data_IF_679274488359
#
_entry.id   IF_679274488359
#
_cell.length_a   1.000
_cell.length_b   1.000
_cell.length_c   1.000
_cell.angle_alpha   90.00
_cell.angle_beta   90.00
_cell.angle_gamma   90.00
#
_symmetry.space_group_name_H-M   'P 1'
#
loop_
_entity.id
_entity.type
_entity.pdbx_description
1 polymer ?
#
# COMPACT_ATOMS: atom_id res chain seq x y z
N UNK A 1 25.12 -38.97 72.91
CA UNK A 1 24.21 -37.75 71.89
C UNK A 1 24.47 -37.63 70.69
N UNK A 2 23.27 -38.04 69.78
CA UNK A 2 23.74 -37.43 68.47
C UNK A 2 22.88 -36.48 67.87
N UNK A 3 23.59 -35.37 67.52
CA UNK A 3 23.03 -34.30 66.85
C UNK A 3 22.54 -34.39 65.11
N UNK A 4 21.69 -34.16 64.91
CA UNK A 4 21.04 -34.58 63.58
C UNK A 4 21.40 -33.19 62.96
N UNK A 5 22.16 -33.11 62.26
CA UNK A 5 21.94 -32.05 61.06
C UNK A 5 20.85 -31.73 59.80
N UNK A 6 20.28 -31.00 60.29
CA UNK A 6 19.15 -30.96 58.96
C UNK A 6 19.66 -29.99 57.63
N UNK A 7 19.92 -30.71 56.70
CA UNK A 7 20.21 -30.22 55.90
C UNK A 7 19.26 -29.46 54.59
N UNK A 8 19.22 -27.97 54.41
CA UNK A 8 18.34 -27.05 53.70
C UNK A 8 18.63 -27.43 52.30
N UNK A 9 17.91 -27.68 51.44
CA UNK A 9 18.21 -27.69 50.06
C UNK A 9 17.47 -26.56 49.57
N UNK A 10 18.20 -25.18 49.24
CA UNK A 10 17.45 -24.39 48.31
C UNK A 10 17.50 -24.55 46.59
N UNK A 11 16.52 -25.21 46.66
CA UNK A 11 15.69 -24.86 45.13
C UNK A 11 15.76 -23.64 44.32
N UNK A 12 16.92 -23.20 43.40
CA UNK A 12 16.92 -22.31 42.74
C UNK A 12 15.94 -22.20 41.47
N UNK A 13 14.63 -21.87 41.53
CA UNK A 13 13.96 -21.39 40.30
C UNK A 13 14.71 -20.39 39.30
N UNK A 14 15.41 -21.02 38.19
CA UNK A 14 15.68 -19.98 37.21
C UNK A 14 15.01 -19.48 35.93
N UNK A 15 14.72 -18.41 36.67
CA UNK A 15 13.30 -17.38 35.49
C UNK A 15 14.44 -17.59 34.60
N UNK A 16 14.41 -18.10 33.09
CA UNK A 16 14.64 -17.94 31.80
C UNK A 16 13.94 -17.15 31.26
N UNK A 17 14.61 -15.77 31.31
CA UNK A 17 14.01 -14.74 30.69
C UNK A 17 13.87 -14.40 29.15
N UNK A 18 13.59 -15.24 28.42
CA UNK A 18 12.87 -15.30 26.81
C UNK A 18 13.22 -13.48 27.02
N UNK A 19 14.69 -12.82 26.48
CA UNK A 19 14.35 -11.46 25.50
C UNK A 19 13.50 -12.08 23.65
N UNK A 20 12.78 -11.70 23.74
CA UNK A 20 12.09 -11.73 22.60
C UNK A 20 12.75 -10.64 21.93
N UNK A 21 13.45 -10.50 20.63
CA UNK A 21 13.84 -9.76 19.73
C UNK A 21 12.25 -9.13 19.17
N UNK A 22 11.64 -8.13 19.64
CA UNK A 22 10.44 -8.09 18.80
C UNK A 22 10.90 -6.54 17.53
N UNK A 23 10.94 -7.53 16.45
CA UNK A 23 11.25 -6.70 15.36
C UNK A 23 10.29 -5.85 14.66
N UNK A 24 10.81 -4.24 15.55
CA UNK A 24 10.29 -3.30 15.24
C UNK A 24 9.57 -2.20 13.78
N UNK A 25 9.32 -3.33 12.58
CA UNK A 25 8.56 -3.07 10.79
C UNK A 25 7.23 -3.53 11.11
N UNK A 26 6.62 -4.16 11.81
CA UNK A 26 5.27 -4.11 11.87
C UNK A 26 4.20 -3.61 12.60
N UNK A 27 4.83 -2.80 13.93
CA UNK A 27 4.39 -1.76 14.97
C UNK A 27 4.24 -0.62 14.12
N UNK A 28 4.82 -0.17 13.27
CA UNK A 28 4.69 0.98 12.04
C UNK A 28 3.10 0.72 11.51
N UNK A 29 3.20 0.48 10.82
CA UNK A 29 2.31 -0.05 9.70
C UNK A 29 1.02 0.07 9.95
N UNK A 30 0.55 -0.89 11.05
CA UNK A 30 -0.14 -1.25 12.17
C UNK A 30 -0.59 0.02 12.89
N UNK A 31 0.44 0.54 13.74
CA UNK A 31 0.13 2.09 14.23
C UNK A 31 -0.43 3.32 13.23
N UNK A 32 0.12 3.36 11.75
CA UNK A 32 -0.18 4.37 10.43
C UNK A 32 -1.67 3.88 10.40
N UNK A 33 -1.97 2.27 10.60
CA UNK A 33 -3.94 1.89 10.22
C UNK A 33 -4.69 2.76 11.32
N UNK A 34 -4.30 1.96 12.45
CA UNK A 34 -5.16 2.22 13.46
C UNK A 34 -5.27 3.62 13.71
N UNK A 35 -4.21 4.91 13.97
CA UNK A 35 -4.51 6.01 14.12
C UNK A 35 -4.94 6.64 13.25
N UNK A 36 -4.95 5.65 11.81
CA UNK A 36 -6.24 6.74 10.99
C UNK A 36 -7.71 5.83 11.21
N UNK A 37 -7.67 4.98 11.26
CA UNK A 37 -8.99 4.00 11.57
C UNK A 37 -10.09 4.97 11.84
N UNK A 38 -9.10 5.97 13.41
CA UNK A 38 -10.59 6.58 13.85
C UNK A 38 -11.28 8.22 13.05
N UNK A 39 -10.35 8.60 12.31
CA UNK A 39 -10.64 9.90 11.24
C UNK A 39 -11.51 9.36 10.20
N UNK A 40 -11.99 7.85 9.81
CA UNK A 40 -12.67 7.16 8.90
C UNK A 40 -14.05 6.94 9.00
N UNK A 41 -14.46 7.05 10.54
CA UNK A 41 -15.82 6.39 10.93
C UNK A 41 -17.21 7.85 10.56
N UNK A 42 -16.25 9.05 10.15
CA UNK A 42 -17.14 10.05 9.73
C UNK A 42 -17.81 10.44 8.30
N UNK A 43 -17.84 9.63 8.17
CA UNK A 43 -18.82 10.06 6.34
C UNK A 43 -19.44 9.43 5.98
N UNK A 44 -20.74 9.04 6.32
CA UNK A 44 -22.06 8.20 5.76
C UNK A 44 -22.10 8.82 4.17
N UNK A 45 -21.35 9.77 3.98
CA UNK A 45 -21.94 10.63 2.52
C UNK A 45 -22.07 9.09 1.45
N UNK A 46 -23.25 9.78 0.51
CA UNK A 46 -23.63 8.94 -0.27
C UNK A 46 -22.96 8.95 -1.18
N UNK A 47 -22.30 7.35 -1.41
CA UNK A 47 -21.16 7.10 -2.19
C UNK A 47 -21.98 7.29 -3.79
N UNK A 48 -21.12 8.53 -4.77
CA UNK A 48 -21.46 7.75 -5.98
C UNK A 48 -20.62 7.01 -6.41
N UNK A 49 -21.08 6.19 -7.39
CA UNK A 49 -21.09 5.55 -8.35
C UNK A 49 -19.22 5.91 -8.94
N UNK A 50 -18.25 5.03 -8.94
CA UNK A 50 -17.20 5.45 -9.53
C UNK A 50 -17.15 5.11 -11.17
N UNK A 51 -16.37 6.28 -11.75
CA UNK A 51 -16.79 6.03 -13.14
C UNK A 51 -16.13 4.41 -13.92
N UNK A 52 -17.15 3.82 -14.82
CA UNK A 52 -16.77 2.90 -14.96
C UNK A 52 -15.87 2.25 -15.94
N UNK A 53 -14.43 2.48 -15.71
CA UNK A 53 -13.43 2.73 -16.28
C UNK A 53 -12.92 0.96 -17.20
N UNK A 54 -13.05 1.27 -18.65
CA UNK A 54 -12.56 -0.28 -18.86
C UNK A 54 -11.13 -0.45 -19.06
N UNK A 55 -11.00 -1.13 -17.90
CA UNK A 55 -9.45 -0.87 -17.84
C UNK A 55 -8.62 -2.20 -18.27
N UNK A 56 -9.32 -3.06 -18.85
CA UNK A 56 -9.06 -4.41 -19.60
C UNK A 56 -8.15 -4.11 -20.96
N UNK A 57 -8.48 -3.24 -21.55
CA UNK A 57 -7.81 -2.85 -23.01
C UNK A 57 -6.44 -2.36 -22.43
N UNK A 58 -6.42 -1.54 -21.51
CA UNK A 58 -4.52 -1.27 -20.79
C UNK A 58 -4.16 -2.45 -21.00
N UNK A 59 -4.15 -3.24 -20.14
CA UNK A 59 -3.90 -4.92 -19.61
C UNK A 59 -2.74 -5.08 -20.84
N UNK A 60 -1.40 -5.32 -20.22
CA UNK A 60 -0.54 -5.94 -21.49
C UNK A 60 0.11 -5.39 -22.42
N UNK A 61 -0.22 -4.11 -22.35
CA UNK A 61 0.04 -3.20 -23.20
C UNK A 61 1.35 -2.59 -22.60
N UNK A 62 2.05 -0.97 -23.64
CA UNK A 62 3.07 -0.34 -23.17
C UNK A 62 2.04 1.22 -22.82
N UNK A 63 0.92 1.61 -23.01
CA UNK A 63 0.21 2.75 -22.73
C UNK A 63 0.36 3.48 -21.87
N UNK A 64 1.04 5.19 -22.21
CA UNK A 64 1.77 5.39 -20.70
C UNK A 64 2.86 5.67 -20.53
N UNK A 65 3.85 4.75 -21.13
CA UNK A 65 5.10 4.58 -20.90
C UNK A 65 5.38 4.12 -19.46
N UNK A 66 5.07 4.73 -18.27
CA UNK A 66 5.41 4.61 -17.18
C UNK A 66 3.78 4.64 -16.47
N UNK A 67 3.72 4.37 -14.47
CA UNK A 67 3.27 4.66 -13.75
C UNK A 67 1.78 5.87 -13.87
N UNK A 68 2.55 6.77 -13.98
CA UNK A 68 1.60 8.22 -14.27
C UNK A 68 1.19 8.23 -15.22
N UNK A 69 1.82 8.18 -16.73
CA UNK A 69 1.74 8.33 -17.90
C UNK A 69 0.27 6.81 -18.09
N UNK A 70 0.10 5.91 -17.24
CA UNK A 70 -0.88 5.13 -17.48
C UNK A 70 -2.24 5.51 -16.98
N UNK A 71 -2.09 6.23 -15.82
CA UNK A 71 -3.40 7.13 -15.39
C UNK A 71 -3.64 8.25 -16.01
N UNK A 72 -2.92 8.68 -16.27
CA UNK A 72 -3.05 9.70 -17.53
C UNK A 72 -3.59 10.12 -18.65
N UNK A 73 -3.15 8.46 -19.31
CA UNK A 73 -3.53 7.84 -20.26
C UNK A 73 -5.22 7.66 -20.51
N UNK A 74 -5.59 6.70 -19.24
CA UNK A 74 -6.82 6.25 -18.73
C UNK A 74 -7.63 7.76 -18.64
N UNK A 75 -7.08 8.62 -18.04
CA UNK A 75 -7.95 10.20 -17.71
C UNK A 75 -8.12 10.61 -19.05
N UNK A 76 -7.55 10.64 -19.86
CA UNK A 76 -7.58 11.57 -20.91
C UNK A 76 -8.63 10.81 -21.95
N UNK A 77 -9.15 9.17 -22.31
CA UNK A 77 -9.39 8.48 -22.42
C UNK A 77 -11.36 8.34 -21.79
N UNK A 78 -11.16 9.20 -20.55
CA UNK A 78 -12.69 8.86 -20.32
C UNK A 78 -12.98 10.31 -19.42
N UNK A 79 -12.55 11.14 -20.51
CA UNK A 79 -12.77 12.98 -20.30
C UNK A 79 -12.87 13.68 -18.84
N UNK A 80 -10.81 13.02 -18.65
CA UNK A 80 -10.61 13.30 -17.25
C UNK A 80 -11.64 13.13 -15.97
N UNK A 81 -12.17 12.07 -15.87
CA UNK A 81 -13.06 11.75 -15.03
C UNK A 81 -11.92 11.32 -13.65
N UNK A 82 -10.76 11.38 -13.46
CA UNK A 82 -10.07 11.22 -12.62
C UNK A 82 -9.68 11.93 -12.22
N UNK A 83 -8.84 13.58 -12.85
CA UNK A 83 -8.72 14.57 -12.65
C UNK A 83 -8.43 15.61 -13.66
N UNK A 84 -8.63 16.68 -13.33
CA UNK A 84 -8.72 17.50 -13.86
C UNK A 84 -7.01 17.76 -14.33
N UNK A 85 -7.04 17.82 -15.36
CA UNK A 85 -5.36 17.94 -16.04
C UNK A 85 -4.58 19.66 -15.48
N UNK A 86 -5.33 20.67 -15.78
CA UNK A 86 -4.84 21.82 -15.21
C UNK A 86 -5.02 22.05 -13.75
N UNK A 87 -6.02 21.29 -12.91
CA UNK A 87 -5.73 21.50 -11.45
C UNK A 87 -4.69 20.87 -11.24
N UNK A 88 -4.17 19.72 -11.41
CA UNK A 88 -3.10 18.42 -11.58
C UNK A 88 -1.80 19.42 -11.80
N UNK A 89 -1.85 20.40 -12.73
CA UNK A 89 -0.32 21.00 -12.85
C UNK A 89 -0.50 21.97 -11.99
N UNK A 90 -1.00 22.60 -11.56
CA UNK A 90 -0.70 23.36 -10.12
C UNK A 90 -0.04 22.50 -8.95
N UNK A 91 0.06 21.13 -8.89
CA UNK A 91 0.87 20.29 -7.85
C UNK A 91 2.27 19.67 -8.59
N UNK A 92 2.11 19.64 -10.00
CA UNK A 92 3.06 19.32 -10.86
C UNK A 92 4.30 20.11 -11.37
N UNK A 93 5.00 20.99 -10.08
CA UNK A 93 5.93 22.06 -10.57
C UNK A 93 7.29 21.39 -10.89
N UNK A 94 7.67 20.03 -10.33
CA UNK A 94 9.08 19.49 -10.40
C UNK A 94 9.02 18.05 -9.78
N UNK A 95 10.21 17.34 -10.18
CA UNK A 95 9.44 15.91 -9.70
C UNK A 95 8.86 14.78 -10.04
N UNK A 96 7.75 13.94 -9.62
CA UNK A 96 7.43 13.02 -9.57
C UNK A 96 5.43 13.27 -10.06
N UNK A 97 5.14 13.05 -10.52
CA UNK A 97 3.98 13.00 -11.26
C UNK A 97 3.13 12.14 -10.21
N UNK A 98 3.07 11.38 -9.98
CA UNK A 98 2.28 10.05 -8.76
C UNK A 98 2.32 11.26 -7.59
N UNK A 99 3.40 12.04 -7.36
CA UNK A 99 3.26 12.50 -6.03
C UNK A 99 1.98 13.83 -6.31
N UNK A 100 2.83 14.56 -7.32
CA UNK A 100 1.56 15.23 -7.43
C UNK A 100 0.44 14.65 -7.57
N UNK A 101 -0.20 13.84 -7.82
CA UNK A 101 -1.35 12.78 -7.98
C UNK A 101 -1.65 13.19 -6.76
N UNK A 102 -0.89 12.30 -5.60
CA UNK A 102 -1.24 11.99 -4.28
C UNK A 102 -1.64 13.63 -3.24
N UNK A 103 -0.80 14.42 -3.89
CA UNK A 103 -1.32 15.75 -3.05
C UNK A 103 -2.08 16.44 -3.29
N UNK A 104 -2.68 16.31 -4.79
CA UNK A 104 -3.87 16.99 -5.27
C UNK A 104 -5.22 15.88 -4.55
N UNK A 105 -4.56 14.57 -4.38
CA UNK A 105 -6.04 13.69 -3.79
C UNK A 105 -6.37 14.43 -2.02
N UNK A 106 -4.87 14.47 -1.74
CA UNK A 106 -4.62 14.63 0.07
C UNK A 106 -5.74 16.14 0.46
N UNK A 107 -5.09 16.90 -0.40
CA UNK A 107 -5.62 18.36 -0.44
C UNK A 107 -7.07 18.30 -0.30
N UNK A 108 -7.82 17.19 -1.38
CA UNK A 108 -9.10 17.30 -1.48
C UNK A 108 -10.11 16.59 -0.40
N UNK A 109 -8.70 15.94 0.65
CA UNK A 109 -8.95 15.13 1.54
C UNK A 109 -9.96 13.29 0.75
N UNK A 110 -9.65 13.27 -0.25
CA UNK A 110 -10.10 11.85 -1.00
C UNK A 110 -8.86 10.90 -0.94
N UNK A 111 -8.12 11.15 -0.39
CA UNK A 111 -7.74 10.04 0.72
C UNK A 111 -7.91 8.84 1.34
N UNK A 112 -7.97 7.76 1.42
CA UNK A 112 -8.63 6.60 2.30
C UNK A 112 -7.50 5.66 2.29
N UNK A 113 -7.69 4.84 3.10
CA UNK A 113 -6.63 3.47 3.43
C UNK A 113 -7.39 2.44 3.79
N UNK A 114 -8.81 2.27 3.81
CA UNK A 114 -9.61 1.03 3.53
C UNK A 114 -10.95 1.56 2.55
N UNK A 115 -11.48 0.25 2.24
CA UNK A 115 -13.39 0.11 1.84
C UNK A 115 -12.51 0.69 0.34
N UNK A 116 -11.30 0.28 -0.63
CA UNK A 116 -11.12 0.70 -2.45
C UNK A 116 -12.55 0.14 -2.86
N UNK A 117 -12.44 1.28 -3.48
CA UNK A 117 -13.54 0.70 -5.05
C UNK A 117 -12.69 0.53 -5.99
N UNK A 118 -13.55 -0.07 -7.28
CA UNK A 118 -12.86 -0.78 -8.74
C UNK A 118 -12.58 1.57 -9.34
N UNK A 119 -11.70 1.73 -9.90
CA UNK A 119 -11.29 2.59 -9.75
C UNK A 119 -10.60 3.94 -9.53
N UNK A 120 -10.47 3.58 -7.81
CA UNK A 120 -9.57 4.50 -7.33
C UNK A 120 -8.44 4.65 -7.46
N UNK A 121 -7.40 4.94 -7.18
CA UNK A 121 -6.20 5.21 -7.28
C UNK A 121 -5.80 4.55 -6.31
N UNK A 122 -4.26 3.99 -6.43
CA UNK A 122 -3.58 3.37 -5.38
C UNK A 122 -2.06 3.69 -5.51
N UNK A 123 -1.95 3.81 -4.15
CA UNK A 123 -0.59 4.97 -3.82
C UNK A 123 0.66 4.57 -3.13
N UNK A 124 1.55 4.18 -3.73
CA UNK A 124 2.89 3.42 -2.86
C UNK A 124 4.31 4.54 -2.75
N UNK A 125 4.71 4.57 -1.76
CA UNK A 125 5.64 5.05 -1.48
C UNK A 125 6.82 4.75 -1.47
N UNK A 126 8.56 5.22 -1.97
CA UNK A 126 9.53 4.52 -2.10
C UNK A 126 9.90 3.49 -2.49
N UNK A 127 8.89 2.93 -3.84
CA UNK A 127 9.40 1.95 -4.95
C UNK A 127 10.23 1.52 -5.22
N UNK A 128 11.62 2.69 -5.53
CA UNK A 128 12.63 2.43 -6.41
C UNK A 128 13.69 2.35 -5.56
N UNK A 129 14.65 1.66 -6.01
CA UNK A 129 15.87 1.27 -5.11
C UNK A 129 16.41 2.30 -4.32
N UNK A 130 16.87 3.64 -5.34
CA UNK A 130 16.92 5.17 -4.73
C UNK A 130 16.42 5.44 -3.74
N UNK A 131 14.79 5.57 -3.34
CA UNK A 131 14.51 5.93 -2.59
C UNK A 131 13.82 4.56 -1.68
N UNK A 132 13.69 3.13 -1.42
CA UNK A 132 13.73 2.01 -0.96
C UNK A 132 14.04 2.20 1.10
N UNK A 133 15.28 2.75 1.06
CA UNK A 133 15.38 2.99 2.39
C UNK A 133 15.06 4.55 3.14
N UNK A 134 14.90 5.38 2.26
CA UNK A 134 14.59 7.18 2.79
C UNK A 134 13.50 7.02 3.86
N UNK A 135 13.91 8.01 4.54
CA UNK A 135 13.00 7.91 5.84
C UNK A 135 11.53 8.74 5.48
N UNK A 136 11.82 9.62 4.44
CA UNK A 136 10.79 10.48 4.09
C UNK A 136 9.94 9.55 3.20
N UNK A 137 8.58 9.43 3.36
CA UNK A 137 7.77 8.55 2.58
C UNK A 137 7.47 9.80 1.30
N UNK A 138 8.21 9.51 -0.32
CA UNK A 138 8.06 9.94 -1.69
C UNK A 138 6.82 9.14 -2.32
N UNK A 139 5.82 9.42 -2.40
CA UNK A 139 5.08 8.48 -3.80
C UNK A 139 5.77 9.00 -4.78
N UNK A 140 6.27 7.52 -5.13
CA UNK A 140 6.91 6.67 -6.35
C UNK A 140 6.00 6.07 -7.41
N UNK A 141 5.06 5.59 -7.08
CA UNK A 141 4.35 4.74 -7.90
C UNK A 141 2.39 5.05 -7.50
N UNK A 142 1.86 4.47 -8.77
CA UNK A 142 0.40 4.91 -8.38
C UNK A 142 0.24 3.64 -9.70
N UNK A 143 -0.95 3.18 -9.16
CA UNK A 143 -1.98 2.44 -9.82
C UNK A 143 -3.36 2.47 -9.94
N UNK A 144 -4.40 1.85 -10.36
CA UNK A 144 -5.69 2.28 -10.44
C UNK A 144 -6.86 0.47 -10.25
N UNK A 145 -7.19 0.70 -9.22
CA UNK A 145 -8.02 -0.35 -8.65
C UNK A 145 -8.87 -1.27 -9.71
N UNK A 146 -8.74 -2.56 -9.97
CA UNK A 146 -9.83 -2.59 -11.33
C UNK A 146 -10.50 -4.12 -10.76
N UNK A 147 -10.24 -4.57 -9.14
CA UNK A 147 -11.42 -5.50 -8.53
C UNK A 147 -11.44 -5.31 -7.37
N UNK A 148 -11.93 -5.37 -6.29
CA UNK A 148 -12.22 -5.95 -5.23
C UNK A 148 -12.57 -7.15 -4.55
N UNK A 149 -11.91 -8.21 -4.28
CA UNK A 149 -11.53 -9.42 -4.12
C UNK A 149 -12.69 -9.67 -2.84
N UNK A 150 -13.54 -11.00 -2.43
CA UNK A 150 -14.47 -10.94 -1.03
C UNK A 150 -13.25 -11.37 0.26
N UNK A 151 -12.37 -11.63 -0.16
CA UNK A 151 -11.36 -11.45 0.92
C UNK A 151 -10.55 -10.86 1.44
N UNK A 152 -10.90 -9.48 1.02
CA UNK A 152 -10.36 -7.87 0.67
C UNK A 152 -9.12 -7.93 0.34
N UNK A 153 -8.69 -8.31 -0.46
CA UNK A 153 -7.54 -8.18 -1.08
C UNK A 153 -7.89 -7.56 -2.16
N UNK A 154 -7.21 -6.26 -3.06
CA UNK A 154 -7.44 -5.88 -4.32
C UNK A 154 -6.44 -5.98 -5.32
N UNK A 155 -6.77 -6.53 -6.80
CA UNK A 155 -5.77 -6.08 -8.14
C UNK A 155 -6.28 -4.78 -8.39
N UNK A 156 -5.19 -4.68 -8.80
CA UNK A 156 -4.58 -3.14 -9.31
C UNK A 156 -4.08 -3.05 -10.61
N UNK A 157 -4.08 -2.21 -11.82
CA UNK A 157 -3.92 -2.40 -12.94
C UNK A 157 -2.47 -1.09 -12.64
N UNK A 158 -1.57 -1.22 -13.01
CA UNK A 158 0.04 -0.21 -12.89
C UNK A 158 0.59 -1.12 -14.04
N UNK A 159 2.09 0.01 -14.26
CA UNK A 159 2.86 0.21 -15.39
C UNK A 159 4.61 -0.09 -14.54
N UNK A 160 4.71 -1.15 -14.77
CA UNK A 160 5.99 -1.57 -14.38
C UNK A 160 6.93 -2.38 -15.47
N UNK A 161 8.21 -1.52 -15.17
CA UNK A 161 9.00 -2.59 -16.23
C UNK A 161 8.88 -1.65 -18.00
N UNK A 162 7.59 -1.02 -17.90
CA UNK A 162 7.44 -0.57 -19.14
C UNK A 162 6.00 -1.00 -19.72
N UNK A 163 5.85 -1.95 -19.00
CA UNK A 163 4.24 -2.96 -18.80
C UNK A 163 3.47 -2.11 -18.12
N UNK A 164 2.16 -2.30 -18.68
CA UNK A 164 1.10 -2.28 -17.95
C UNK A 164 0.51 -3.93 -16.88
N UNK A 165 0.44 -3.78 -16.14
CA UNK A 165 0.38 -5.53 -15.63
C UNK A 165 -0.86 -4.93 -14.42
N UNK A 166 -1.47 -6.38 -14.33
CA UNK A 166 -2.59 -6.27 -13.11
C UNK A 166 -1.73 -6.66 -11.65
N UNK A 167 -1.77 -6.48 -10.77
CA UNK A 167 -0.85 -6.71 -9.45
C UNK A 167 -1.94 -7.16 -8.20
N UNK A 168 -1.49 -7.77 -7.37
CA UNK A 168 -2.30 -7.93 -6.13
C UNK A 168 -2.07 -7.42 -4.95
N UNK A 169 -3.03 -6.97 -3.99
CA UNK A 169 -2.16 -6.56 -2.70
C UNK A 169 -3.12 -7.35 -1.37
N UNK A 170 -2.88 -7.69 -0.68
CA UNK A 170 -3.82 -7.97 0.99
C UNK A 170 -3.37 -6.87 1.95
N UNK A 171 -3.59 -6.01 2.27
CA UNK A 171 -3.16 -5.30 3.74
C UNK A 171 -3.46 -5.96 5.02
N UNK A 172 -4.63 -7.30 4.65
CA UNK A 172 -4.58 -8.02 6.03
C UNK A 172 -3.66 -9.10 6.18
N UNK A 173 -2.56 -8.91 4.92
CA UNK A 173 -1.71 -9.94 5.28
C UNK A 173 -0.30 -9.20 4.37
N UNK A 174 0.14 -7.84 5.58
CA UNK A 174 1.01 -7.42 4.94
C UNK A 174 2.53 -7.65 4.35
N UNK A 175 2.94 -8.43 5.09
CA UNK A 175 4.22 -9.65 5.01
C UNK A 175 4.31 -10.81 4.19
N UNK A 176 2.96 -11.56 3.50
CA UNK A 176 2.93 -12.24 3.06
C UNK A 176 2.91 -12.22 1.35
N UNK A 177 3.84 -12.65 0.50
CA UNK A 177 4.00 -12.94 -0.78
C UNK A 177 2.96 -14.05 -1.33
N UNK A 178 2.90 -15.05 -0.57
CA UNK A 178 2.36 -15.99 -1.26
C UNK A 178 2.21 -16.86 -0.10
N UNK A 179 0.66 -17.58 -0.06
CA UNK A 179 0.21 -18.22 0.57
C UNK A 179 -0.04 -19.40 -0.18
N UNK A 180 0.07 -20.46 0.70
CA UNK A 180 -0.40 -22.20 -0.02
C UNK A 180 -0.31 -21.72 -1.91
N UNK A 181 0.82 -21.43 -2.23
CA UNK A 181 1.18 -21.49 -3.78
C UNK A 181 0.61 -20.14 -4.42
N UNK A 182 -0.92 -19.56 -3.60
CA UNK A 182 -1.25 -18.23 -4.38
C UNK A 182 -0.60 -16.86 -3.95
N UNK A 183 -0.66 -16.20 -4.72
CA UNK A 183 -0.12 -14.94 -4.69
C UNK A 183 -1.10 -13.63 -3.78
N UNK A 184 -0.91 -13.19 -2.37
CA UNK A 184 -1.33 -12.19 -1.88
C UNK A 184 -0.92 -11.18 -1.86
N UNK A 185 0.66 -10.94 -1.94
CA UNK A 185 0.68 -9.69 -2.29
C UNK A 185 2.23 -9.71 -3.60
N UNK A 186 2.30 -8.58 -4.10
CA UNK A 186 3.25 -8.69 -5.48
C UNK A 186 4.54 -8.30 -4.67
N UNK A 187 5.48 -8.17 -5.55
CA UNK A 187 6.70 -7.16 -5.08
C UNK A 187 6.96 -6.15 -6.23
N UNK A 188 6.55 -4.79 -5.30
CA UNK A 188 6.78 -3.58 -6.43
C UNK A 188 8.43 -2.61 -6.76
N UNK A 189 9.62 -2.85 -5.89
CA UNK A 189 10.94 -2.64 -6.18
C UNK A 189 11.38 -3.73 -6.80
N UNK A 190 12.20 -3.35 -7.89
CA UNK A 190 12.67 -4.63 -8.61
C UNK A 190 14.22 -5.02 -8.05
N UNK A 191 14.13 -6.47 -8.17
CA UNK A 191 15.14 -7.36 -7.77
C UNK A 191 15.02 -7.12 -6.31
N UNK A 192 13.76 -6.87 -5.55
CA UNK A 192 13.91 -6.83 -4.39
C UNK A 192 13.09 -8.51 -3.93
N UNK A 193 13.39 -9.27 -2.73
CA UNK A 193 12.09 -10.35 -2.58
C UNK A 193 11.81 -10.51 -0.70
N UNK A 194 12.57 -9.12 -0.27
CA UNK A 194 12.10 -9.03 1.34
C UNK A 194 10.48 -8.28 1.35
N UNK A 195 9.90 -8.88 2.84
CA UNK A 195 8.50 -8.04 2.65
C UNK A 195 8.68 -6.87 2.61
N UNK A 196 9.51 -5.83 2.93
CA UNK A 196 9.72 -4.57 2.52
C UNK A 196 9.40 -4.21 1.42
N UNK A 197 9.29 -4.86 0.46
CA UNK A 197 9.37 -4.84 -0.91
C UNK A 197 7.89 -5.01 -1.43
N UNK A 198 6.95 -5.34 -0.77
CA UNK A 198 5.82 -6.03 -0.91
C UNK A 198 4.86 -4.75 -1.19
N UNK A 199 3.70 -4.59 -2.13
CA UNK A 199 2.86 -3.39 -1.96
C UNK A 199 2.47 -3.36 -1.06
N UNK A 200 1.70 -4.35 0.12
CA UNK A 200 1.10 -3.73 1.30
C UNK A 200 2.32 -2.86 2.23
N UNK A 201 3.48 -3.33 2.22
CA UNK A 201 4.69 -2.52 2.92
C UNK A 201 4.72 -1.21 2.33
N UNK A 202 4.33 -0.77 1.15
CA UNK A 202 4.25 0.20 0.11
C UNK A 202 3.07 1.24 -0.13
N UNK A 203 2.22 1.04 0.65
CA UNK A 203 0.83 1.65 0.69
C UNK A 203 1.00 2.69 1.24
N UNK A 204 0.21 4.05 0.63
CA UNK A 204 0.45 5.29 1.09
C UNK A 204 -1.24 5.56 0.75
N UNK A 205 -2.42 4.87 0.48
CA UNK A 205 -3.64 4.90 -0.23
C UNK A 205 -4.45 4.97 -1.00
N UNK A 206 -5.52 4.87 -0.61
CA UNK A 206 -6.47 4.94 -2.25
C UNK A 206 -6.94 6.38 -2.36
N UNK A 207 -6.66 6.94 -3.42
CA UNK A 207 -7.58 8.50 -4.17
C UNK A 207 -8.75 7.84 -4.97
N UNK A 208 -9.82 8.65 -4.05
CA UNK A 208 -10.85 8.40 -4.78
C UNK A 208 -11.54 9.41 -6.04
N UNK A 209 -11.82 8.42 -6.65
CA UNK A 209 -12.25 8.72 -7.89
C UNK A 209 -13.90 9.20 -7.83
N UNK A 210 -14.18 10.39 -8.54
CA UNK A 210 -15.79 10.67 -8.45
C UNK A 210 -16.69 9.75 -8.94
#
# INVERSE_FOLDING_TARGET
MKKKFKTLVFLALGAFFITGCATGSSQSATNFYNKNKQSYQRGTEKREKNPNFNLKKYTNTRIGGDCSGLITAINKNNNSAIFDPEELNKYYTSGRKSQAMFDLYKDKNKIYFSQPQVGDLVFFNNTTRATKGRSKKLITHVGIVSKVNKDGSVEFLHNTGGRNVVSVMNLSLPNDHQIAGKKVNAYIISRCKDSSCLVSNRFSGYGRVK
#
